data_IF_861461517216
#
_entry.id   IF_861461517216
#
_cell.length_a   1.000
_cell.length_b   1.000
_cell.length_c   1.000
_cell.angle_alpha   90.00
_cell.angle_beta   90.00
_cell.angle_gamma   90.00
#
_symmetry.space_group_name_H-M   'P 1'
#
loop_
_entity.id
_entity.type
_entity.pdbx_description
1 polymer ?
#
# COMPACT_ATOMS: atom_id res chain seq x y z
N UNK A 1 3.71 -3.29 30.25
CA UNK A 1 3.29 -2.24 29.34
C UNK A 1 2.29 -2.51 28.28
N UNK A 2 1.34 -0.75 28.29
CA UNK A 2 0.07 -1.39 27.84
C UNK A 2 -0.20 -0.50 26.64
N UNK A 3 -0.11 -1.05 25.60
CA UNK A 3 -0.33 -0.48 24.16
C UNK A 3 -1.67 -0.58 23.63
N UNK A 4 -1.92 0.47 23.13
CA UNK A 4 -4.01 1.32 22.86
C UNK A 4 -4.09 0.40 21.70
N UNK A 5 -5.63 -0.10 21.72
CA UNK A 5 -6.02 -1.11 20.39
C UNK A 5 -7.03 -0.10 19.63
N UNK A 6 -6.76 0.03 18.43
CA UNK A 6 -7.77 -0.35 17.41
C UNK A 6 -6.59 -0.82 16.30
N UNK A 7 -5.70 -1.81 16.19
CA UNK A 7 -4.35 -1.41 15.49
C UNK A 7 -4.93 -2.12 14.45
N UNK A 8 -4.01 -1.17 12.97
CA UNK A 8 -3.54 -1.87 11.59
C UNK A 8 -2.36 -1.78 11.20
N UNK A 9 -2.10 -2.50 10.50
CA UNK A 9 -0.77 -2.71 9.66
C UNK A 9 -0.63 -1.92 8.63
N UNK A 10 0.10 -1.07 8.29
CA UNK A 10 0.75 -0.30 6.86
C UNK A 10 1.70 -0.52 6.04
N UNK A 11 2.05 -1.18 4.72
CA UNK A 11 3.39 -1.35 4.39
C UNK A 11 3.07 -1.13 2.56
N UNK A 12 4.53 -1.95 2.70
CA UNK A 12 4.85 -2.41 0.70
C UNK A 12 5.22 -3.34 0.66
N UNK A 13 4.52 -4.11 -0.06
CA UNK A 13 4.90 -5.85 0.13
C UNK A 13 5.79 -6.17 -0.65
N UNK A 14 6.83 -6.92 -1.11
CA UNK A 14 7.55 -7.87 -2.24
C UNK A 14 6.98 -9.59 -1.57
N UNK A 15 7.47 -9.94 -2.62
CA UNK A 15 7.06 -11.92 -2.40
C UNK A 15 8.40 -12.24 -2.86
N UNK A 16 9.29 -13.18 -2.93
CA UNK A 16 10.34 -13.87 -3.57
C UNK A 16 9.82 -15.04 -3.51
N UNK A 17 9.45 -15.31 -4.80
CA UNK A 17 9.40 -17.22 -5.85
C UNK A 17 10.45 -17.80 -5.29
N UNK A 18 10.48 -18.84 -4.80
CA UNK A 18 11.56 -19.87 -5.17
C UNK A 18 11.91 -20.50 -6.51
N UNK A 19 12.56 -20.23 -7.68
CA UNK A 19 12.63 -20.33 -8.92
C UNK A 19 13.13 -22.19 -8.76
N UNK A 20 11.61 -22.92 -9.77
CA UNK A 20 11.95 -24.26 -9.69
C UNK A 20 12.32 -24.28 -11.19
N UNK A 21 13.37 -24.17 -11.42
CA UNK A 21 13.83 -24.93 -12.68
C UNK A 21 12.95 -25.98 -13.54
N UNK A 22 12.20 -25.66 -14.22
CA UNK A 22 11.70 -26.90 -15.09
C UNK A 22 12.02 -26.15 -16.67
N UNK A 23 13.26 -26.88 -17.00
CA UNK A 23 13.34 -27.00 -18.50
C UNK A 23 12.75 -27.47 -19.79
N UNK A 24 13.32 -27.06 -20.54
CA UNK A 24 12.46 -27.47 -21.79
C UNK A 24 11.21 -26.82 -22.45
N UNK A 25 10.80 -26.31 -23.63
CA UNK A 25 10.95 -27.11 -25.36
C UNK A 25 11.45 -25.78 -26.25
N UNK A 26 12.15 -26.06 -27.17
CA UNK A 26 12.26 -25.13 -28.65
C UNK A 26 11.14 -24.89 -29.01
N UNK A 27 10.71 -24.05 -29.52
CA UNK A 27 9.76 -23.84 -31.03
C UNK A 27 10.31 -22.61 -31.94
N UNK A 28 10.87 -23.37 -33.28
CA UNK A 28 11.47 -22.42 -34.03
C UNK A 28 10.18 -22.60 -35.35
N UNK A 29 9.94 -21.58 -35.85
CA UNK A 29 9.06 -21.41 -36.83
C UNK A 29 9.54 -20.27 -37.94
N UNK A 30 9.94 -20.79 -39.01
CA UNK A 30 10.77 -20.03 -39.75
C UNK A 30 9.49 -18.57 -40.84
N UNK A 31 10.06 -17.70 -41.32
CA UNK A 31 9.19 -16.83 -42.24
C UNK A 31 9.56 -16.89 -43.51
N UNK A 32 7.64 -16.63 -44.22
CA UNK A 32 7.33 -16.71 -45.55
C UNK A 32 6.69 -15.35 -45.64
N UNK A 33 7.64 -14.37 -46.85
CA UNK A 33 6.97 -13.24 -47.15
C UNK A 33 6.66 -13.51 -48.53
N UNK A 34 5.05 -12.91 -48.91
CA UNK A 34 4.76 -12.45 -49.85
C UNK A 34 3.58 -11.57 -49.85
N UNK A 35 4.05 -10.55 -51.21
CA UNK A 35 3.61 -8.67 -50.96
C UNK A 35 2.47 -9.21 -52.37
N UNK A 36 1.38 -8.26 -52.45
CA UNK A 36 0.74 -7.66 -52.92
C UNK A 36 -0.30 -6.35 -52.51
N UNK A 37 -0.42 -5.44 -53.11
CA UNK A 37 -1.34 -4.23 -52.62
C UNK A 37 -2.49 -4.56 -52.82
N UNK A 38 -3.86 -4.04 -52.13
CA UNK A 38 -5.45 -3.34 -52.28
C UNK A 38 -5.79 -2.60 -51.63
N UNK A 39 -5.84 -1.60 -52.53
CA UNK A 39 -6.25 -0.53 -51.99
C UNK A 39 -7.80 -0.27 -51.80
N UNK A 40 -8.02 -0.54 -50.16
CA UNK A 40 -9.52 0.00 -50.12
C UNK A 40 -9.74 1.39 -49.39
N UNK A 41 -10.46 1.80 -49.51
CA UNK A 41 -10.58 3.44 -48.89
C UNK A 41 -11.90 2.72 -47.79
N UNK A 42 -11.50 2.84 -46.58
CA UNK A 42 -12.51 2.84 -45.84
C UNK A 42 -11.92 4.02 -44.74
N UNK A 43 -13.49 4.24 -44.52
CA UNK A 43 -13.65 5.59 -43.71
C UNK A 43 -13.15 5.44 -41.92
N UNK A 44 -11.84 6.07 -41.71
CA UNK A 44 -11.75 6.59 -40.46
C UNK A 44 -12.51 6.81 -39.78
N UNK A 45 -13.34 6.37 -39.04
CA UNK A 45 -13.98 6.66 -37.45
C UNK A 45 -12.70 6.42 -36.35
N UNK A 46 -12.53 7.64 -35.97
CA UNK A 46 -12.08 7.68 -34.76
C UNK A 46 -12.84 7.31 -33.45
N UNK A 47 -12.56 6.29 -33.50
CA UNK A 47 -13.09 5.17 -32.43
C UNK A 47 -12.01 5.76 -30.82
N UNK A 48 -11.69 6.62 -30.17
CA UNK A 48 -11.50 6.65 -29.64
C UNK A 48 -11.12 5.53 -27.76
N UNK A 49 -10.22 4.85 -28.63
CA UNK A 49 -10.15 3.60 -28.26
C UNK A 49 -9.11 4.40 -26.74
N UNK A 50 -10.28 4.11 -25.65
CA UNK A 50 -9.52 4.03 -24.04
C UNK A 50 -9.07 2.37 -24.49
N UNK A 51 -7.50 2.75 -24.59
CA UNK A 51 -6.69 2.02 -24.49
C UNK A 51 -6.47 1.89 -22.47
N UNK A 52 -7.69 1.58 -21.88
CA UNK A 52 -6.81 0.93 -20.54
C UNK A 52 -5.90 -0.39 -20.90
N UNK A 53 -4.90 0.44 -20.51
CA UNK A 53 -3.20 -0.82 -20.83
C UNK A 53 -3.96 -1.50 -20.18
N UNK A 54 -3.27 -2.78 -20.86
CA UNK A 54 -3.26 -4.41 -20.47
C UNK A 54 -2.21 -4.29 -19.27
N UNK A 55 -1.05 -3.50 -18.70
CA UNK A 55 -1.11 -3.79 -18.03
C UNK A 55 -0.74 -4.08 -16.54
N UNK A 56 -0.20 -5.52 -16.32
CA UNK A 56 -0.52 -6.58 -14.95
C UNK A 56 -0.44 -4.66 -13.35
N UNK A 57 -1.40 -5.30 -13.07
CA UNK A 57 -2.13 -4.63 -11.58
C UNK A 57 -1.59 -5.65 -10.52
N UNK A 58 -0.86 -4.53 -9.45
CA UNK A 58 -0.35 -5.23 -8.52
C UNK A 58 -1.08 -6.26 -7.72
N UNK A 59 -2.37 -6.74 -7.73
CA UNK A 59 -2.91 -7.58 -7.20
C UNK A 59 -3.08 -8.85 -7.72
N UNK A 60 -2.05 -8.68 -9.23
CA UNK A 60 -1.74 -10.08 -10.03
C UNK A 60 -0.66 -10.51 -9.27
N UNK A 61 0.38 -10.08 -8.74
CA UNK A 61 1.15 -10.60 -8.03
C UNK A 61 1.71 -10.94 -6.63
N UNK A 62 0.54 -10.21 -5.60
CA UNK A 62 0.51 -9.91 -4.52
C UNK A 62 -0.42 -10.53 -4.16
N UNK A 63 -1.38 -10.98 -3.14
CA UNK A 63 -2.56 -11.34 -2.10
C UNK A 63 -2.73 -9.90 -1.89
N UNK A 64 -3.78 -9.56 -2.43
CA UNK A 64 -4.45 -7.92 -1.56
C UNK A 64 -5.41 -7.82 -1.21
N UNK A 65 -6.14 -9.30 -0.93
CA UNK A 65 -7.63 -9.67 -0.83
C UNK A 65 -7.87 -9.26 0.92
N UNK A 66 -6.84 -8.84 1.70
CA UNK A 66 -7.30 -8.12 3.00
C UNK A 66 -6.47 -6.70 2.98
N UNK A 67 -6.31 -6.22 1.83
CA UNK A 67 -5.98 -4.55 1.55
C UNK A 67 -6.82 -3.90 1.41
N UNK A 68 -7.00 -2.63 1.68
CA UNK A 68 -7.11 -1.78 1.04
C UNK A 68 -6.11 -0.46 0.71
N UNK A 69 -5.72 0.31 -0.47
CA UNK A 69 -5.02 1.55 -0.29
C UNK A 69 -5.13 2.67 -0.33
N UNK A 70 -4.55 3.70 0.56
CA UNK A 70 -5.03 5.15 0.17
C UNK A 70 -3.86 5.42 -0.42
N UNK A 71 -3.96 6.84 -1.60
CA UNK A 71 -3.00 7.33 -2.81
C UNK A 71 -3.66 8.85 -2.75
N UNK A 72 -2.39 9.36 -3.29
CA UNK A 72 -2.81 11.36 -2.72
C UNK A 72 -3.31 12.10 -4.17
N UNK A 73 -4.25 11.40 -4.50
CA UNK A 73 -5.31 11.59 -5.43
C UNK A 73 -6.45 11.70 -5.32
N UNK A 74 -7.39 12.49 -6.22
CA UNK A 74 -8.74 12.95 -6.01
C UNK A 74 -9.45 12.83 -7.60
N UNK A 75 -9.30 11.45 -7.94
CA UNK A 75 -10.07 11.09 -9.33
C UNK A 75 -11.32 11.30 -9.38
N UNK A 76 -12.34 11.21 -8.09
CA UNK A 76 -13.69 11.35 -8.11
C UNK A 76 -13.76 13.15 -7.85
N UNK A 77 -13.28 14.01 -7.58
CA UNK A 77 -13.19 15.26 -7.15
C UNK A 77 -13.97 15.72 -6.05
N UNK A 78 -14.15 14.61 -4.85
CA UNK A 78 -15.25 15.10 -3.70
C UNK A 78 -13.77 15.85 -2.61
N UNK A 79 -12.57 16.51 -3.04
CA UNK A 79 -12.31 17.09 -2.08
C UNK A 79 -10.81 16.17 -1.00
N UNK A 80 -11.38 14.70 -1.12
CA UNK A 80 -10.04 13.88 -0.43
C UNK A 80 -9.36 13.23 -1.27
N UNK A 81 -8.58 12.48 -0.48
CA UNK A 81 -7.60 11.10 -0.61
C UNK A 81 -8.52 10.19 -1.76
N UNK A 82 -8.29 9.49 -2.60
CA UNK A 82 -9.11 8.67 -2.79
C UNK A 82 -8.85 7.16 -1.63
N UNK A 83 -9.21 6.44 -1.40
CA UNK A 83 -9.11 5.08 -1.11
C UNK A 83 -10.01 4.22 -1.42
N UNK A 84 -9.03 3.35 -2.04
CA UNK A 84 -9.55 2.22 -3.13
C UNK A 84 -9.42 1.04 -1.96
N UNK A 85 -10.76 0.46 -2.59
CA UNK A 85 -11.13 -0.67 -1.26
C UNK A 85 -10.66 -1.91 -1.42
N UNK A 86 -11.09 -2.89 -0.95
CA UNK A 86 -10.58 -4.60 -1.15
C UNK A 86 -10.77 -4.92 -2.08
N UNK A 87 -12.08 -4.79 -2.98
CA UNK A 87 -12.46 -4.98 -3.82
C UNK A 87 -12.11 -4.49 -5.21
N UNK A 88 -12.17 -3.08 -5.12
CA UNK A 88 -11.50 -2.07 -6.42
C UNK A 88 -9.67 -2.52 -6.60
N UNK A 89 -9.32 -2.70 -5.19
CA UNK A 89 -7.82 -2.92 -5.30
C UNK A 89 -7.28 -3.93 -6.20
N UNK A 90 -8.19 -5.13 -6.51
CA UNK A 90 -7.92 -6.17 -7.42
C UNK A 90 -7.73 -5.97 -8.63
N UNK A 91 -8.40 -4.84 -8.96
CA UNK A 91 -7.86 -4.33 -10.21
C UNK A 91 -7.57 -2.97 -10.55
N UNK A 92 -7.01 -2.24 -9.64
CA UNK A 92 -6.12 -0.98 -9.83
C UNK A 92 -4.99 -0.99 -9.87
N UNK A 93 -4.35 0.11 -10.63
CA UNK A 93 -3.20 0.68 -10.24
C UNK A 93 -2.95 2.06 -11.15
N UNK A 94 -1.91 3.15 -10.42
CA UNK A 94 -1.83 4.55 -10.66
C UNK A 94 -0.33 4.11 -11.04
N UNK A 95 0.08 4.79 -12.33
CA UNK A 95 1.26 5.11 -12.76
C UNK A 95 2.58 5.68 -12.01
N UNK A 96 1.54 6.80 -11.74
CA UNK A 96 2.42 7.46 -10.24
C UNK A 96 2.71 7.01 -9.04
N UNK A 97 1.18 5.85 -8.59
CA UNK A 97 1.46 6.30 -7.03
C UNK A 97 1.59 4.61 -6.75
N UNK A 98 0.95 3.93 -7.39
CA UNK A 98 0.87 2.16 -6.74
C UNK A 98 0.63 1.21 -8.35
N UNK A 99 1.67 0.80 -8.83
CA UNK A 99 2.08 0.01 -10.18
C UNK A 99 2.98 -1.44 -9.77
N UNK A 100 2.98 -2.06 -10.99
CA UNK A 100 4.24 -2.87 -11.10
C UNK A 100 4.79 -2.43 -11.98
N UNK A 101 6.44 -2.70 -11.28
CA UNK A 101 7.74 -2.10 -12.13
C UNK A 101 7.53 -3.55 -13.35
N UNK A 102 8.50 -3.05 -14.46
CA UNK A 102 9.32 -3.66 -15.45
C UNK A 102 9.39 -5.28 -14.87
N UNK A 103 10.44 -5.03 -13.69
CA UNK A 103 11.01 -6.38 -13.26
C UNK A 103 9.59 -6.92 -11.90
N UNK A 104 8.31 -6.77 -12.22
CA UNK A 104 6.99 -7.05 -11.11
C UNK A 104 7.28 -6.65 -9.68
N UNK A 105 7.55 -5.45 -9.51
CA UNK A 105 8.09 -4.97 -7.61
C UNK A 105 6.73 -4.21 -7.64
N UNK A 106 6.07 -4.59 -6.45
CA UNK A 106 4.84 -3.80 -6.33
C UNK A 106 5.50 -2.07 -5.82
N UNK A 107 5.71 -0.94 -6.54
CA UNK A 107 5.98 0.11 -6.55
C UNK A 107 4.88 1.29 -5.89
N UNK A 108 5.60 1.96 -4.36
CA UNK A 108 4.74 3.29 -3.80
C UNK A 108 5.52 4.25 -4.17
N UNK A 109 4.76 5.06 -4.57
CA UNK A 109 5.53 6.36 -4.61
C UNK A 109 4.51 7.69 -3.77
N UNK A 110 4.77 8.14 -2.85
CA UNK A 110 4.55 9.44 -2.54
C UNK A 110 5.03 10.99 -2.69
N UNK A 111 4.48 11.80 -3.10
CA UNK A 111 5.25 13.42 -3.37
C UNK A 111 5.27 13.84 -2.16
N UNK A 112 6.21 15.00 -1.90
CA UNK A 112 6.38 15.33 -0.52
C UNK A 112 5.11 16.71 -0.38
N UNK A 113 4.23 17.12 -1.42
CA UNK A 113 3.54 17.50 -1.69
C UNK A 113 2.47 16.83 -2.48
N UNK A 114 1.48 16.86 -2.34
CA UNK A 114 -0.30 16.50 -2.82
C UNK A 114 -1.35 16.10 -1.98
N UNK A 115 -2.89 15.71 -2.62
CA UNK A 115 -3.65 15.85 -1.25
C UNK A 115 -3.15 14.83 0.16
N UNK A 116 -3.70 15.34 0.64
CA UNK A 116 -3.63 14.79 1.94
C UNK A 116 -4.79 14.30 2.60
N UNK A 117 -5.10 13.70 3.58
CA UNK A 117 -6.68 13.12 4.69
C UNK A 117 -6.50 14.02 5.89
N UNK A 118 -7.12 14.20 6.17
CA UNK A 118 -8.04 15.75 7.60
C UNK A 118 -7.07 14.97 8.24
N UNK A 119 -6.42 14.08 8.69
CA UNK A 119 -5.98 13.51 10.02
C UNK A 119 -4.24 13.40 9.42
N UNK A 120 -3.46 13.74 8.24
CA UNK A 120 -2.75 14.13 7.91
C UNK A 120 -1.93 14.93 7.93
N UNK A 121 -0.71 15.38 7.82
CA UNK A 121 0.12 16.56 6.98
C UNK A 121 0.70 16.01 6.08
N UNK A 122 1.26 14.72 6.02
CA UNK A 122 1.99 13.95 5.37
C UNK A 122 1.26 13.20 4.09
N UNK A 123 1.87 13.27 2.76
CA UNK A 123 0.80 12.53 1.56
C UNK A 123 1.29 11.02 1.92
N UNK A 124 0.56 10.04 1.12
CA UNK A 124 0.80 8.65 1.40
C UNK A 124 0.37 8.09 0.50
N UNK A 125 1.10 6.64 -0.21
CA UNK A 125 1.15 5.55 -0.87
C UNK A 125 0.79 4.32 -0.72
N UNK A 126 -0.01 3.84 0.66
CA UNK A 126 -0.04 2.89 1.73
C UNK A 126 -1.24 1.99 1.44
N UNK A 127 -0.95 0.90 1.86
CA UNK A 127 -2.16 -0.30 2.09
C UNK A 127 -2.39 0.12 3.66
N UNK A 128 -3.81 -0.41 3.97
CA UNK A 128 -3.96 -0.57 5.15
C UNK A 128 -4.90 -2.39 5.45
N UNK A 129 -4.35 -2.98 6.38
CA UNK A 129 -4.82 -4.33 6.56
C UNK A 129 -6.85 -4.02 6.89
N UNK A 130 -7.11 -4.93 5.98
CA UNK A 130 -8.76 -5.60 6.66
C UNK A 130 -8.79 -7.19 6.54
N UNK A 131 -8.73 -7.31 7.98
CA UNK A 131 -8.77 -8.84 8.42
C UNK A 131 -9.89 -8.93 7.97
N UNK A 132 -11.12 -7.91 7.66
CA UNK A 132 -12.64 -8.69 7.18
C UNK A 132 -12.56 -9.02 5.51
N UNK A 133 -11.40 -8.76 5.40
CA UNK A 133 -11.55 -8.79 3.26
C UNK A 133 -12.79 -8.46 2.92
N UNK A 134 -13.07 -8.36 1.58
CA UNK A 134 -14.18 -7.88 1.35
C UNK A 134 -15.47 -7.38 1.78
N UNK A 135 -15.98 -8.16 2.97
CA UNK A 135 -16.77 -8.00 3.80
C UNK A 135 -17.08 -6.54 4.06
N UNK A 136 -17.48 -5.81 3.77
CA UNK A 136 -17.98 -4.02 4.22
C UNK A 136 -19.01 -3.92 5.05
N UNK A 137 -19.68 -5.33 5.18
CA UNK A 137 -21.13 -5.02 6.58
C UNK A 137 -20.21 -5.35 7.40
N UNK A 138 -18.66 -5.37 8.32
CA UNK A 138 -18.13 -5.29 9.38
C UNK A 138 -17.32 -4.36 9.08
N UNK A 139 -17.89 -2.92 9.72
CA UNK A 139 -16.78 -1.43 9.85
C UNK A 139 -15.37 -1.44 9.37
N UNK A 140 -14.60 -0.34 9.20
CA UNK A 140 -13.28 -0.42 9.03
C UNK A 140 -12.78 -0.43 10.28
N UNK A 141 -13.38 0.01 10.98
CA UNK A 141 -12.74 0.48 12.52
C UNK A 141 -13.32 -0.68 13.49
N UNK A 142 -14.15 -1.53 12.98
CA UNK A 142 -14.77 -2.45 14.13
C UNK A 142 -13.60 -3.32 14.46
N UNK A 143 -13.58 -4.35 16.06
CA UNK A 143 -13.03 -4.78 16.18
C UNK A 143 -12.42 -5.77 15.37
N UNK A 144 -13.85 -6.78 14.83
CA UNK A 144 -13.50 -7.98 13.79
C UNK A 144 -12.55 -7.70 12.87
N UNK A 145 -12.46 -6.20 11.87
CA UNK A 145 -11.57 -6.03 11.18
C UNK A 145 -9.89 -5.80 11.42
N UNK A 146 -9.87 -5.96 12.81
CA UNK A 146 -8.67 -5.22 13.27
C UNK A 146 -8.23 -6.66 14.33
N UNK A 147 -6.71 -6.01 14.79
CA UNK A 147 -6.14 -7.03 15.89
C UNK A 147 -6.00 -6.39 17.06
N UNK A 148 -6.14 -6.99 18.43
CA UNK A 148 -5.56 -7.01 19.64
C UNK A 148 -4.53 -7.36 19.87
N UNK A 149 -3.40 -6.83 20.70
CA UNK A 149 -2.72 -7.72 21.44
C UNK A 149 -3.17 -9.27 22.52
N UNK A 150 -2.56 -9.84 23.18
CA UNK A 150 -2.68 -11.08 24.05
C UNK A 150 -3.39 -10.53 25.15
N UNK A 151 -2.67 -9.51 26.04
CA UNK A 151 -2.59 -8.63 26.82
C UNK A 151 -4.17 -8.02 26.91
N UNK A 152 -4.65 -7.65 26.19
CA UNK A 152 -6.20 -7.05 25.95
C UNK A 152 -7.14 -7.49 26.45
N UNK A 153 -7.90 -7.67 27.27
CA UNK A 153 -8.90 -7.99 28.01
C UNK A 153 -10.02 -9.02 27.00
N UNK A 154 -10.08 -8.13 26.55
CA UNK A 154 -11.33 -8.48 24.82
C UNK A 154 -10.68 -9.25 24.06
N UNK A 155 -9.64 -9.44 23.97
CA UNK A 155 -8.37 -9.81 22.58
C UNK A 155 -9.06 -11.23 21.60
N UNK A 156 -10.45 -11.66 22.18
CA UNK A 156 -10.67 -12.70 21.32
C UNK A 156 -12.01 -12.49 20.81
N UNK A 157 -12.80 -10.51 20.80
CA UNK A 157 -13.74 -10.31 19.96
C UNK A 157 -12.88 -9.93 19.06
N UNK A 158 -11.49 -9.56 18.80
CA UNK A 158 -11.07 -9.06 17.88
C UNK A 158 -10.66 -9.88 16.41
N UNK A 159 -10.49 -9.66 15.00
CA UNK A 159 -10.58 -10.18 13.99
C UNK A 159 -9.13 -11.08 14.29
N UNK A 160 -7.79 -11.00 14.73
CA UNK A 160 -7.02 -11.26 15.18
C UNK A 160 -6.36 -11.12 16.69
N UNK A 161 -5.61 -12.08 17.03
CA UNK A 161 -4.74 -11.50 18.61
C UNK A 161 -3.52 -11.85 17.81
N UNK A 162 -2.78 -10.45 18.08
CA UNK A 162 -1.97 -10.38 17.29
C UNK A 162 -1.54 -10.26 15.95
N UNK A 163 0.03 -10.01 15.56
CA UNK A 163 -0.54 -10.26 13.68
C UNK A 163 1.24 -10.93 13.73
N UNK A 164 1.78 -11.02 12.71
CA UNK A 164 3.41 -11.13 11.60
C UNK A 164 2.94 -10.58 10.71
N UNK A 165 3.79 -9.65 10.31
CA UNK A 165 3.71 -9.02 8.82
C UNK A 165 5.20 -9.16 8.84
N UNK A 166 5.69 -9.54 7.62
CA UNK A 166 7.08 -9.74 6.50
C UNK A 166 6.87 -8.75 5.15
N UNK A 167 8.42 -8.57 5.15
CA UNK A 167 8.38 -7.35 4.01
C UNK A 167 9.70 -7.66 3.32
N UNK A 168 10.08 -7.64 2.35
CA UNK A 168 11.24 -7.42 1.45
C UNK A 168 11.01 -6.17 1.13
N UNK A 169 11.97 -5.34 1.17
CA UNK A 169 11.34 -3.88 0.29
C UNK A 169 12.77 -3.53 -0.16
N UNK A 170 13.17 -2.54 -1.11
CA UNK A 170 14.33 -1.69 -1.35
C UNK A 170 13.82 -0.18 -1.38
N UNK A 171 14.16 1.05 -1.07
CA UNK A 171 14.14 2.00 -0.93
C UNK A 171 14.70 2.69 -2.55
N UNK A 172 13.40 3.20 -3.44
CA UNK A 172 14.07 3.44 -4.47
C UNK A 172 14.91 5.16 -4.60
N UNK A 173 13.81 5.54 -3.60
CA UNK A 173 14.12 7.44 -2.88
C UNK A 173 13.60 7.92 -1.98
N UNK A 174 14.02 8.99 -1.43
CA UNK A 174 13.52 9.55 0.01
C UNK A 174 13.43 10.77 -0.58
N UNK A 175 12.59 11.82 -0.22
CA UNK A 175 12.69 13.16 0.07
C UNK A 175 13.78 13.86 -0.20
N UNK A 176 14.75 14.58 -0.89
CA UNK A 176 16.02 15.59 -0.83
C UNK A 176 15.85 16.97 -0.17
N UNK A 177 14.41 17.41 0.17
CA UNK A 177 14.32 18.64 0.63
C UNK A 177 12.84 18.25 1.38
N UNK A 178 13.25 19.10 2.62
CA UNK A 178 12.31 19.60 3.89
C UNK A 178 12.30 20.68 4.16
N UNK A 179 10.56 20.80 4.50
CA UNK A 179 10.74 22.72 5.11
C UNK A 179 11.58 23.04 6.38
N UNK A 180 11.59 21.66 7.57
CA UNK A 180 12.37 21.84 8.42
C UNK A 180 13.23 20.23 8.63
N UNK A 181 14.53 20.48 8.28
CA UNK A 181 15.94 19.80 8.04
C UNK A 181 16.07 19.09 9.40
N UNK A 182 15.71 19.81 10.26
CA UNK A 182 15.79 19.05 11.97
C UNK A 182 14.41 18.87 12.41
N UNK A 183 13.88 18.32 11.69
CA UNK A 183 12.30 17.73 12.04
C UNK A 183 12.82 15.71 11.84
N UNK A 184 12.95 14.82 13.01
CA UNK A 184 13.17 13.62 12.66
C UNK A 184 13.05 13.08 11.59
N UNK A 185 11.66 13.54 10.92
CA UNK A 185 11.25 12.30 9.72
C UNK A 185 11.80 13.18 8.74
N UNK A 186 12.65 14.10 8.75
CA UNK A 186 13.39 14.68 7.48
C UNK A 186 13.98 13.90 6.67
N UNK A 187 13.56 13.74 5.34
CA UNK A 187 14.60 12.50 4.99
C UNK A 187 14.37 11.14 4.99
N UNK A 188 13.21 11.27 5.47
CA UNK A 188 12.49 9.81 5.66
C UNK A 188 11.08 9.28 5.00
N UNK A 189 11.32 7.91 5.05
CA UNK A 189 9.71 7.35 4.62
C UNK A 189 9.72 6.25 5.53
N UNK A 190 8.00 6.26 5.49
CA UNK A 190 7.75 5.35 6.91
C UNK A 190 7.68 3.77 5.75
N UNK A 191 7.82 3.08 6.27
CA UNK A 191 8.18 1.39 5.55
C UNK A 191 6.97 0.74 5.83
N UNK A 192 7.06 1.48 6.78
CA UNK A 192 5.67 0.01 7.73
C UNK A 192 5.50 0.75 9.16
N UNK A 193 4.28 0.44 9.85
CA UNK A 193 3.34 0.83 10.88
C UNK A 193 2.56 -0.31 11.50
N UNK A 194 2.32 -0.01 12.66
CA UNK A 194 1.10 -0.04 13.43
C UNK A 194 0.16 0.40 13.96
N UNK A 195 -0.92 1.28 13.62
CA UNK A 195 -1.56 2.30 13.86
C UNK A 195 -2.82 1.73 15.12
N UNK A 196 -3.03 1.97 15.84
CA UNK A 196 -4.17 2.26 16.58
C UNK A 196 -5.06 3.28 16.63
N UNK A 197 -6.43 2.47 16.78
CA UNK A 197 -7.73 3.73 16.28
C UNK A 197 -8.07 3.65 17.43
N UNK A 198 -8.67 5.13 17.61
CA UNK A 198 -9.13 5.28 19.19
C UNK A 198 -10.81 4.82 19.10
N UNK A 199 -10.60 4.75 20.44
CA UNK A 199 -12.14 3.81 20.92
C UNK A 199 -12.88 4.43 22.36
N UNK A 200 -13.72 5.33 21.99
CA UNK A 200 -14.42 6.00 23.24
C UNK A 200 -14.65 4.72 24.18
N UNK A 201 -15.18 3.65 24.11
CA UNK A 201 -15.79 3.01 24.92
C UNK A 201 -14.39 1.77 25.67
N UNK A 202 -13.67 1.96 25.17
CA UNK A 202 -12.56 1.20 25.61
C UNK A 202 -11.69 2.22 26.48
N UNK A 203 -11.75 3.39 26.22
CA UNK A 203 -11.29 4.87 27.34
C UNK A 203 -12.21 4.48 28.66
N UNK A 204 -13.26 4.39 28.24
CA UNK A 204 -14.53 4.68 29.11
C UNK A 204 -14.36 3.26 30.12
N UNK A 205 -13.85 1.93 29.61
CA UNK A 205 -13.40 1.02 30.41
C UNK A 205 -12.21 1.16 32.07
N UNK A 206 -11.53 2.63 31.92
CA UNK A 206 -10.40 2.67 32.44
C UNK A 206 -9.56 1.28 32.87
N UNK A 207 -9.49 0.71 31.72
CA UNK A 207 -8.51 -0.30 31.65
C UNK A 207 -6.60 -0.08 31.12
N UNK A 208 -6.83 1.23 30.14
CA UNK A 208 -5.75 1.98 30.07
C UNK A 208 -5.65 1.55 28.45
N UNK A 209 -6.54 1.46 27.90
CA UNK A 209 -6.77 0.92 26.16
C UNK A 209 -7.48 2.53 25.66
N UNK A 210 -7.45 2.12 23.91
CA UNK A 210 -8.60 3.04 23.29
C UNK A 210 -7.96 4.52 22.89
N UNK A 211 -7.01 4.58 23.57
CA UNK A 211 -6.53 6.12 23.18
C UNK A 211 -6.31 6.80 21.71
N UNK A 212 -5.78 5.80 21.24
CA UNK A 212 -5.54 5.67 19.57
C UNK A 212 -3.92 6.55 19.39
N UNK A 213 -2.96 5.66 19.13
CA UNK A 213 -1.77 6.03 18.68
C UNK A 213 -1.25 5.52 17.43
N UNK A 214 0.19 5.63 16.74
CA UNK A 214 0.80 4.67 15.87
C UNK A 214 1.71 4.10 16.96
N UNK A 215 1.41 2.91 17.56
CA UNK A 215 2.43 1.97 18.78
C UNK A 215 3.48 2.01 17.98
N UNK A 216 4.05 1.65 16.36
CA UNK A 216 5.18 1.23 15.88
C UNK A 216 4.64 2.19 14.48
N UNK A 217 6.39 2.96 14.13
CA UNK A 217 6.70 3.24 12.80
C UNK A 217 8.30 2.74 12.22
N UNK A 218 8.29 2.28 11.51
CA UNK A 218 9.58 1.83 10.83
C UNK A 218 9.96 2.70 10.07
N UNK A 219 10.98 3.60 9.93
CA UNK A 219 11.25 4.65 9.33
C UNK A 219 12.85 4.12 8.24
N UNK A 220 13.02 4.54 7.31
CA UNK A 220 14.24 4.56 6.40
C UNK A 220 14.46 6.01 6.25
N UNK A 221 15.54 6.47 6.75
CA UNK A 221 16.40 7.52 6.21
C UNK A 221 17.76 7.97 6.06
N UNK A 222 17.90 8.56 5.12
CA UNK A 222 18.96 8.97 3.98
C UNK A 222 19.15 10.13 3.53
N UNK A 223 20.02 10.84 4.46
CA UNK A 223 20.77 12.43 4.37
C UNK A 223 20.72 12.84 2.47
N UNK A 224 20.75 13.92 2.65
CA UNK A 224 21.20 14.44 0.91
C UNK A 224 22.87 14.29 1.19
N UNK A 225 23.59 13.38 0.43
CA UNK A 225 24.82 13.59 0.01
C UNK A 225 25.24 12.32 0.27
N UNK A 226 24.70 11.55 1.26
CA UNK A 226 25.04 10.63 2.21
C UNK A 226 24.72 9.12 0.62
N UNK A 227 25.62 8.02 0.92
CA UNK A 227 25.57 6.86 -0.33
C UNK A 227 24.46 5.89 0.44
N UNK A 228 24.32 5.87 1.57
CA UNK A 228 23.24 5.05 2.31
C UNK A 228 22.24 5.65 3.27
N UNK A 229 21.33 4.92 3.51
CA UNK A 229 20.40 5.48 4.71
C UNK A 229 20.35 4.40 5.83
N UNK A 230 19.85 4.51 7.00
CA UNK A 230 19.44 3.98 8.19
C UNK A 230 18.16 3.73 8.08
N UNK A 231 18.27 2.61 8.97
CA UNK A 231 16.41 2.03 9.65
C UNK A 231 16.29 2.86 11.00
N UNK A 232 15.40 3.30 11.65
CA UNK A 232 14.60 3.27 13.18
C UNK A 232 13.40 3.01 13.30
N UNK A 233 13.70 3.21 14.35
CA UNK A 233 12.15 2.77 14.26
C UNK A 233 10.98 4.31 15.97
N UNK A 234 10.26 4.28 15.54
CA UNK A 234 9.40 5.20 16.83
C UNK A 234 8.33 4.29 17.27
N UNK A 235 8.53 4.24 18.24
CA UNK A 235 7.76 3.48 19.39
C UNK A 235 6.71 4.87 20.46
N UNK A 236 5.56 4.73 20.23
CA UNK A 236 4.39 5.34 20.78
C UNK A 236 3.41 4.85 22.21
N UNK A 237 3.62 4.60 23.27
CA UNK A 237 3.17 4.35 24.65
C UNK A 237 1.74 5.03 24.13
#
# INVERSE_FOLDING_TARGET
>A
MKLSDVSTAQFLLHHTETIMIKNTSTFKLTALAVITPLLFTACTSTQSNNQQSDAPVPATKFDLSHWKINVPVDLNNDGKIDEIDVEEIQTYAHPDFFYLDDKGYMVFTSPNKALTSANSTNTRSELRQMIRGSNAKIKTKHSKNNFALAVHPLSDRFGSIGGKMEATLKVDHVALRATDPNKKAAYSVVVGQIHAGKDQALIDTKLGYGWGNEPLKIYYKKWPGHETGSIFLELRT
#
